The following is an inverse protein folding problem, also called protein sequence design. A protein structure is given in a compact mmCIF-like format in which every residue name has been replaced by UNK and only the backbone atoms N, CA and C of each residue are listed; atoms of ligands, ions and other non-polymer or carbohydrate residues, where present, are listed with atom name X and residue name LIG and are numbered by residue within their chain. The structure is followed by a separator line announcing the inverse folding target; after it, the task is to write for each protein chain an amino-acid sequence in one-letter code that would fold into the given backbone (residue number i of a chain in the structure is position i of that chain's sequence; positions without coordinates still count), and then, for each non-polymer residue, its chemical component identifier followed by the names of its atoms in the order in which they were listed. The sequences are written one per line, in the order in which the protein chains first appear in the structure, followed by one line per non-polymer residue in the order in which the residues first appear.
data_IF_480776129934
#
_entry.id   IF_480776129934
#
_cell.length_a   1.000
_cell.length_b   1.000
_cell.length_c   1.000
_cell.angle_alpha   90.00
_cell.angle_beta   90.00
_cell.angle_gamma   90.00
#
_symmetry.space_group_name_H-M   'P 1'
#
loop_
_entity.id
_entity.type
_entity.pdbx_description
1 polymer ?
#
# COMPACT_ATOMS: atom_id res chain seq x y z
N UNK A 1 -20.47 14.73 -29.33
CA UNK A 1 -20.29 13.06 -29.25
C UNK A 1 -21.21 12.48 -27.75
N UNK A 2 -20.87 13.14 -26.45
CA UNK A 2 -21.38 12.98 -25.18
C UNK A 2 -22.51 13.97 -25.24
N UNK A 3 -22.94 14.34 -25.73
CA UNK A 3 -24.30 15.30 -25.73
C UNK A 3 -24.21 16.37 -24.34
N UNK A 4 -25.19 16.95 -24.40
CA UNK A 4 -25.78 18.22 -23.45
C UNK A 4 -25.62 17.54 -22.14
N UNK A 5 -25.95 16.79 -21.75
CA UNK A 5 -26.22 15.99 -20.45
C UNK A 5 -24.70 15.68 -20.06
N UNK A 6 -23.82 15.78 -20.42
CA UNK A 6 -22.48 15.36 -20.03
C UNK A 6 -21.60 17.01 -19.51
N UNK A 7 -22.25 17.79 -20.21
CA UNK A 7 -21.64 18.97 -19.83
C UNK A 7 -22.62 19.86 -18.20
N UNK A 8 -24.19 18.89 -18.39
CA UNK A 8 -24.38 19.41 -17.29
C UNK A 8 -24.65 18.59 -16.04
N UNK A 9 -23.76 17.68 -16.27
CA UNK A 9 -22.93 16.60 -14.87
C UNK A 9 -22.05 16.90 -14.87
N UNK A 10 -21.09 18.04 -15.07
CA UNK A 10 -20.23 18.46 -14.64
C UNK A 10 -20.03 19.62 -13.65
N UNK A 11 -20.10 18.84 -12.56
CA UNK A 11 -20.62 19.84 -11.42
C UNK A 11 -19.17 20.75 -10.81
N UNK A 12 -18.86 21.58 -10.31
CA UNK A 12 -17.71 22.37 -9.62
C UNK A 12 -18.09 21.90 -8.27
N UNK A 13 -17.23 21.31 -7.56
CA UNK A 13 -17.36 20.92 -5.65
C UNK A 13 -16.81 22.18 -4.99
N UNK A 14 -16.93 23.26 -5.97
CA UNK A 14 -16.24 24.23 -4.66
C UNK A 14 -16.96 25.33 -4.18
N UNK A 15 -18.50 24.55 -3.95
CA UNK A 15 -19.59 25.00 -3.09
C UNK A 15 -19.20 24.57 -1.91
N UNK A 16 -18.82 26.06 -0.96
CA UNK A 16 -19.01 25.83 0.72
C UNK A 16 -19.89 24.77 1.46
N UNK A 17 -21.07 24.92 0.70
CA UNK A 17 -22.23 23.71 1.78
C UNK A 17 -21.78 22.38 1.00
N UNK A 18 -21.60 21.75 -0.06
CA UNK A 18 -21.23 20.54 -0.41
C UNK A 18 -20.08 20.53 0.35
N UNK A 19 -18.87 21.06 0.23
CA UNK A 19 -17.71 20.57 0.69
C UNK A 19 -16.97 20.10 -0.82
N UNK A 20 -15.58 19.95 -0.14
CA UNK A 20 -14.92 19.21 -1.31
C UNK A 20 -13.53 18.25 -0.56
N UNK A 21 -12.80 17.55 -0.79
CA UNK A 21 -12.09 16.47 -0.42
C UNK A 21 -10.56 16.98 -0.27
N UNK A 22 -10.56 18.32 -0.76
CA UNK A 22 -9.54 19.56 -0.40
C UNK A 22 -9.20 19.87 1.01
N UNK A 23 -10.26 20.75 0.96
CA UNK A 23 -10.87 21.21 2.10
C UNK A 23 -11.27 20.28 3.34
N UNK A 24 -11.77 19.15 3.37
CA UNK A 24 -12.28 18.07 4.08
C UNK A 24 -13.39 18.40 4.59
N UNK A 25 -14.44 19.01 4.11
CA UNK A 25 -15.68 19.75 4.88
C UNK A 25 -17.08 18.82 4.07
N UNK A 26 -18.20 19.21 4.38
CA UNK A 26 -19.60 18.85 4.21
C UNK A 26 -19.61 17.60 3.79
N UNK A 27 -20.31 17.33 2.87
CA UNK A 27 -20.63 14.98 2.78
C UNK A 27 -19.58 14.83 2.36
N UNK A 28 -18.70 15.47 1.83
CA UNK A 28 -17.65 14.40 1.03
C UNK A 28 -16.37 13.99 2.78
N UNK A 29 -16.89 15.22 3.31
CA UNK A 29 -15.83 14.68 5.00
C UNK A 29 -16.71 13.65 5.59
N UNK A 30 -18.36 13.68 5.49
CA UNK A 30 -18.93 13.01 6.20
C UNK A 30 -19.07 11.70 5.97
N UNK A 31 -18.62 11.33 4.26
CA UNK A 31 -18.65 10.17 3.69
C UNK A 31 -17.57 9.15 3.87
N UNK A 32 -16.54 10.09 4.47
CA UNK A 32 -14.98 9.64 4.51
C UNK A 32 -15.30 8.96 6.10
N UNK A 33 -15.91 9.67 7.02
CA UNK A 33 -15.88 9.77 8.24
C UNK A 33 -16.90 8.63 9.00
N UNK A 34 -17.52 8.06 7.82
CA UNK A 34 -18.91 7.24 8.01
C UNK A 34 -17.53 5.54 7.20
N UNK A 35 -17.30 5.71 6.30
CA UNK A 35 -16.35 4.75 5.56
C UNK A 35 -15.21 4.13 6.93
N UNK A 36 -14.14 5.41 7.02
CA UNK A 36 -13.84 5.12 8.16
C UNK A 36 -14.21 4.04 9.41
N UNK A 37 -15.69 4.79 9.59
CA UNK A 37 -16.35 3.56 10.60
C UNK A 37 -16.91 2.04 10.17
N UNK A 38 -17.09 2.12 8.90
CA UNK A 38 -17.42 0.66 8.27
C UNK A 38 -16.13 -0.23 8.07
N UNK A 39 -15.17 0.38 7.79
CA UNK A 39 -13.98 -0.39 7.68
C UNK A 39 -12.73 -0.61 8.74
N UNK A 40 -13.46 -0.20 9.91
CA UNK A 40 -12.89 0.09 11.55
C UNK A 40 -11.54 0.45 11.57
N UNK A 41 -11.69 2.03 10.69
CA UNK A 41 -10.46 2.50 10.45
C UNK A 41 -10.53 4.09 11.13
N UNK A 42 -8.97 4.37 11.79
CA UNK A 42 -8.93 5.83 11.93
C UNK A 42 -9.51 6.94 11.71
N UNK A 43 -9.03 6.75 10.12
CA UNK A 43 -9.12 7.60 9.15
C UNK A 43 -9.33 6.94 7.61
N UNK A 44 -10.10 7.50 6.48
CA UNK A 44 -10.42 7.35 5.45
C UNK A 44 -10.40 8.19 4.49
N UNK A 45 -9.61 8.25 3.21
CA UNK A 45 -9.94 8.99 1.98
C UNK A 45 -10.15 8.65 1.05
N UNK A 46 -10.42 9.42 0.13
CA UNK A 46 -11.11 8.95 -0.78
C UNK A 46 -10.16 10.07 -2.18
N UNK A 47 -9.27 8.68 -2.85
CA UNK A 47 -8.57 9.11 -3.72
C UNK A 47 -9.10 8.56 -5.46
N UNK A 48 -9.56 9.95 -6.11
CA UNK A 48 -10.48 9.43 -6.93
C UNK A 48 -9.22 9.19 -8.44
N UNK A 49 -8.22 8.90 -8.39
CA UNK A 49 -7.54 8.50 -9.77
C UNK A 49 -6.88 6.88 -9.07
N UNK A 50 -7.53 5.99 -8.25
CA UNK A 50 -7.90 4.39 -8.25
C UNK A 50 -6.73 4.55 -7.41
N UNK A 51 -6.10 3.09 -7.07
CA UNK A 51 -4.95 2.70 -5.85
C UNK A 51 -4.06 2.71 -6.42
N UNK A 52 -3.51 2.90 -8.18
CA UNK A 52 -2.07 3.00 -7.89
C UNK A 52 -1.48 4.71 -7.71
N UNK A 53 -2.38 5.92 -7.67
CA UNK A 53 -2.82 7.38 -7.03
C UNK A 53 -3.05 7.18 -5.74
N UNK A 54 -3.13 6.17 -4.92
CA UNK A 54 -3.37 6.07 -3.43
C UNK A 54 -1.89 5.76 -2.83
N UNK A 55 -1.62 4.77 -4.01
CA UNK A 55 -0.11 3.83 -3.53
C UNK A 55 1.51 5.31 -3.51
N UNK A 56 0.94 5.77 -4.81
CA UNK A 56 1.88 7.16 -4.92
C UNK A 56 1.91 7.91 -3.71
N UNK A 57 0.54 8.16 -3.47
CA UNK A 57 0.65 9.45 -2.13
C UNK A 57 1.11 9.06 -1.19
N UNK A 58 0.51 7.50 -0.52
CA UNK A 58 1.47 7.02 0.68
C UNK A 58 2.74 6.93 0.22
N UNK A 59 3.14 6.18 -0.94
CA UNK A 59 4.70 6.21 -1.10
C UNK A 59 5.66 7.50 -0.70
N UNK A 60 5.27 8.41 -1.69
CA UNK A 60 5.77 10.06 -1.52
C UNK A 60 5.66 10.48 0.15
N UNK A 61 4.18 10.42 0.35
CA UNK A 61 4.22 11.25 2.09
C UNK A 61 5.36 10.92 2.74
N UNK A 62 5.91 9.24 2.67
CA UNK A 62 6.40 8.23 3.80
C UNK A 62 7.82 7.93 3.76
N UNK A 63 8.31 8.15 2.46
CA UNK A 63 9.72 7.89 1.86
C UNK A 63 10.24 9.49 1.02
N UNK A 64 11.50 8.89 1.64
CA UNK A 64 12.76 9.80 0.96
C UNK A 64 13.96 8.95 0.43
N UNK A 65 14.81 9.84 -0.35
CA UNK A 65 15.82 9.37 -0.84
C UNK A 65 17.02 8.46 0.91
N UNK A 66 17.46 6.97 1.07
CA UNK A 66 18.17 6.41 1.48
C UNK A 66 17.14 5.86 2.78
N UNK A 67 15.81 5.86 2.42
CA UNK A 67 15.00 4.91 3.53
C UNK A 67 15.08 3.74 2.70
N UNK A 68 15.22 2.63 3.45
CA UNK A 68 15.04 1.07 3.24
C UNK A 68 12.83 0.81 3.34
N UNK A 69 12.99 -0.18 2.09
CA UNK A 69 11.79 -0.37 2.18
C UNK A 69 11.38 -1.89 2.01
N UNK A 70 10.61 -2.79 2.85
CA UNK A 70 10.75 -4.16 2.29
C UNK A 70 9.80 -4.13 1.55
N UNK A 71 9.66 -4.62 0.17
CA UNK A 71 8.89 -4.66 -0.74
C UNK A 71 8.66 -6.48 -1.63
N UNK A 72 7.24 -6.19 -1.49
CA UNK A 72 6.94 -7.66 -1.90
C UNK A 72 7.13 -8.02 -3.49
N UNK A 73 8.06 -8.71 -3.67
CA UNK A 73 8.01 -9.27 -5.25
C UNK A 73 6.99 -8.73 -6.48
N UNK A 74 6.23 -9.80 -5.94
CA UNK A 74 4.81 -9.11 -6.66
C UNK A 74 4.12 -8.08 -6.27
N UNK A 75 4.92 -7.18 -6.85
CA UNK A 75 3.90 -5.93 -5.98
C UNK A 75 3.74 -5.24 -7.60
N UNK A 76 2.10 -4.00 -7.18
CA UNK A 76 2.04 -3.83 -8.29
C UNK A 76 3.14 -2.58 -8.86
N UNK A 77 2.96 -1.85 -10.01
CA UNK A 77 3.81 -1.36 -10.66
C UNK A 77 3.91 0.37 -9.83
N UNK A 78 2.78 0.59 -9.71
CA UNK A 78 2.56 2.07 -8.74
C UNK A 78 3.53 1.93 -7.40
N UNK A 79 3.50 0.84 -6.72
CA UNK A 79 4.02 1.00 -5.77
C UNK A 79 5.64 1.17 -6.23
N UNK A 80 6.21 -0.01 -7.27
CA UNK A 80 7.62 0.55 -7.26
C UNK A 80 7.63 1.82 -7.86
N UNK A 81 7.18 2.29 -8.50
CA UNK A 81 7.45 3.51 -9.31
C UNK A 81 7.12 4.87 -8.24
N UNK A 82 6.41 4.56 -6.98
CA UNK A 82 5.95 5.57 -6.18
C UNK A 82 7.67 5.87 -5.08
N UNK A 83 7.86 4.59 -4.59
CA UNK A 83 8.85 4.45 -3.79
C UNK A 83 9.94 4.25 -3.88
N UNK A 84 10.26 3.74 -5.33
CA UNK A 84 12.26 3.29 -5.98
C UNK A 84 12.08 4.61 -6.56
N UNK A 85 11.55 4.49 -7.49
CA UNK A 85 11.99 5.73 -8.88
C UNK A 85 11.06 7.16 -8.27
N UNK A 86 10.08 7.71 -7.75
CA UNK A 86 10.11 8.82 -7.25
C UNK A 86 10.20 9.20 -5.36
N UNK A 87 10.40 8.72 -4.79
CA UNK A 87 11.10 9.02 -3.61
C UNK A 87 12.49 8.61 -3.47
N UNK A 88 12.82 7.71 -4.10
CA UNK A 88 14.31 6.85 -4.18
C UNK A 88 14.70 6.33 -3.22
N UNK A 89 13.92 5.77 -2.26
CA UNK A 89 13.80 4.54 -1.79
C UNK A 89 14.65 3.25 -2.15
N UNK A 90 15.55 2.87 -1.17
CA UNK A 90 15.97 1.24 -1.51
C UNK A 90 15.37 0.30 -1.17
N UNK A 91 15.05 -1.15 -2.21
CA UNK A 91 14.22 -1.93 -1.58
C UNK A 91 15.40 -3.35 -1.38
N UNK A 92 14.52 -4.14 0.02
CA UNK A 92 14.95 -5.49 0.13
C UNK A 92 13.65 -5.79 -0.19
N UNK A 93 13.71 -7.15 -1.11
CA UNK A 93 12.98 -8.07 -1.63
C UNK A 93 12.30 -8.86 -0.80
N UNK A 94 10.92 -9.69 -0.45
CA UNK A 94 10.35 -10.62 -0.05
C UNK A 94 10.44 -11.38 -1.52
N UNK A 95 10.47 -12.33 -1.54
CA UNK A 95 10.81 -13.10 -3.03
C UNK A 95 9.89 -14.20 -2.91
N UNK A 96 8.63 -14.05 -4.20
CA UNK A 96 8.01 -15.19 -4.00
C UNK A 96 8.33 -16.52 -5.01
N UNK A 97 7.26 -17.48 -4.72
CA UNK A 97 7.76 -18.10 -5.16
C UNK A 97 7.01 -18.77 -6.53
N UNK A 98 7.72 -19.39 -7.55
CA UNK A 98 7.12 -19.57 -9.15
C UNK A 98 7.15 -21.17 -8.99
N UNK A 99 6.03 -21.96 -9.89
CA UNK A 99 5.82 -23.23 -9.82
C UNK A 99 6.69 -23.31 -11.75
N UNK A 100 6.74 -24.46 -12.18
CA UNK A 100 7.38 -24.92 -13.36
C UNK A 100 6.82 -23.97 -14.47
N UNK A 101 5.50 -23.24 -14.56
CA UNK A 101 4.61 -22.88 -15.91
C UNK A 101 4.93 -21.60 -15.41
N UNK A 102 5.14 -21.19 -14.86
CA UNK A 102 5.51 -19.53 -14.56
C UNK A 102 4.88 -18.71 -13.70
N UNK A 103 3.68 -19.42 -12.56
CA UNK A 103 2.82 -18.49 -11.83
C UNK A 103 3.60 -18.83 -10.80
N UNK A 104 3.07 -17.13 -10.29
CA UNK A 104 3.83 -16.10 -9.07
C UNK A 104 2.96 -17.24 -7.92
N UNK A 105 3.71 -18.16 -6.95
CA UNK A 105 3.11 -17.82 -5.73
C UNK A 105 3.10 -16.77 -4.48
N UNK A 106 2.77 -17.64 -3.46
CA UNK A 106 3.32 -16.86 -2.25
C UNK A 106 4.70 -16.61 -1.75
N UNK A 107 4.96 -15.47 -0.80
CA UNK A 107 6.38 -15.30 -0.27
C UNK A 107 7.04 -16.47 0.25
N UNK A 108 8.24 -17.00 0.09
CA UNK A 108 8.44 -18.18 0.55
C UNK A 108 8.69 -17.68 2.31
N UNK A 109 8.40 -19.00 3.34
CA UNK A 109 8.31 -18.65 4.86
C UNK A 109 9.74 -18.30 4.96
N UNK A 110 11.00 -18.48 4.58
CA UNK A 110 12.09 -18.05 4.96
C UNK A 110 12.61 -16.76 4.92
N UNK A 111 11.46 -15.73 3.82
CA UNK A 111 12.21 -14.41 3.25
C UNK A 111 11.43 -13.48 4.61
N UNK A 112 10.70 -14.11 5.46
CA UNK A 112 10.22 -13.30 6.73
C UNK A 112 11.10 -13.73 7.75
N UNK A 113 11.80 -15.00 7.99
CA UNK A 113 13.33 -14.93 8.88
C UNK A 113 13.75 -13.33 9.14
N UNK A 114 13.92 -13.13 10.15
CA UNK A 114 14.32 -12.02 10.79
C UNK A 114 15.77 -11.47 10.23
N UNK A 115 16.86 -12.89 10.53
CA UNK A 115 18.00 -12.82 10.47
C UNK A 115 18.64 -12.58 9.05
N UNK A 116 17.64 -13.42 8.30
CA UNK A 116 17.52 -13.41 6.56
C UNK A 116 17.40 -12.12 6.00
N UNK A 117 15.89 -11.05 6.71
CA UNK A 117 15.76 -10.23 6.12
C UNK A 117 17.56 -9.37 6.45
N UNK A 118 17.94 -9.11 7.62
CA UNK A 118 19.05 -8.30 8.23
C UNK A 118 19.90 -8.63 7.52
N UNK A 119 20.29 -9.99 6.92
CA UNK A 119 21.61 -9.75 6.06
C UNK A 119 21.55 -9.64 4.69
N UNK A 120 19.94 -9.30 4.11
CA UNK A 120 19.30 -8.67 2.82
C UNK A 120 19.69 -6.71 3.16
N UNK A 121 19.58 -6.38 4.12
CA UNK A 121 20.09 -5.02 4.59
C UNK A 121 21.59 -4.65 4.66
N UNK A 122 22.30 -6.06 5.22
CA UNK A 122 24.00 -5.89 5.14
C UNK A 122 24.24 -5.58 3.63
N UNK A 123 23.57 -6.18 2.70
CA UNK A 123 24.03 -6.09 0.89
C UNK A 123 23.82 -5.07 0.75
N UNK A 124 22.77 -4.41 0.96
CA UNK A 124 22.41 -2.72 0.76
C UNK A 124 22.62 -1.94 1.12
N UNK A 125 22.43 -1.84 2.61
CA UNK A 125 22.79 -0.42 2.99
C UNK A 125 23.47 -1.28 4.87
N UNK A 126 24.31 -1.42 5.00
CA UNK A 126 25.02 -2.36 5.82
C UNK A 126 25.01 -1.26 6.97
N UNK A 127 25.26 -0.15 7.48
CA UNK A 127 24.73 0.99 8.51
C UNK A 127 23.40 1.03 8.88
N UNK A 128 22.80 0.13 8.23
CA UNK A 128 21.09 -0.01 8.90
C UNK A 128 20.43 -1.02 9.40
N UNK A 129 21.75 -2.14 9.07
CA UNK A 129 21.45 -3.53 9.44
C UNK A 129 21.12 -3.65 10.95
N UNK A 130 21.60 -3.11 11.67
CA UNK A 130 21.44 -3.18 13.14
C UNK A 130 20.77 -2.25 14.08
N UNK A 131 20.28 -1.47 13.28
CA UNK A 131 18.73 -0.29 13.70
C UNK A 131 17.78 -1.40 14.44
N UNK A 132 17.24 -1.21 14.53
CA UNK A 132 15.66 -1.60 15.69
C UNK A 132 14.62 -1.53 14.60
N UNK A 133 14.51 -0.83 13.69
CA UNK A 133 13.49 -0.71 13.17
C UNK A 133 13.72 -0.42 11.54
N UNK A 134 14.90 -1.05 10.97
CA UNK A 134 15.44 -0.77 9.57
C UNK A 134 14.50 0.05 8.39
N UNK A 135 13.55 -0.77 8.17
CA UNK A 135 12.83 -0.16 7.36
C UNK A 135 11.56 0.75 7.62
N UNK A 136 11.80 1.65 6.45
CA UNK A 136 10.64 2.65 6.67
C UNK A 136 9.26 2.40 6.54
N UNK A 137 9.56 1.86 5.42
CA UNK A 137 8.16 0.83 4.77
C UNK A 137 7.72 0.02 4.89
N UNK A 138 7.20 -1.15 4.75
CA UNK A 138 6.82 -2.52 4.51
C UNK A 138 5.50 -2.32 3.34
N UNK A 139 5.61 -2.65 2.26
CA UNK A 139 4.55 -2.78 1.04
C UNK A 139 4.34 -4.04 0.52
N UNK A 140 3.23 -4.57 0.82
CA UNK A 140 2.45 -6.02 1.01
C UNK A 140 1.71 -5.64 0.13
N UNK A 141 1.58 -6.61 -1.41
CA UNK A 141 0.17 -6.93 -2.16
C UNK A 141 -0.87 -8.22 -1.32
N UNK A 142 -1.61 -7.45 -0.31
CA UNK A 142 -2.51 -8.71 -0.13
C UNK A 142 -3.53 -9.39 -0.30
N UNK A 143 -3.37 -9.28 -1.63
CA UNK A 143 -4.39 -9.78 -2.77
C UNK A 143 -3.65 -9.83 -3.92
N UNK A 144 -3.24 -10.70 -4.51
CA UNK A 144 -2.49 -11.11 -6.49
C UNK A 144 -3.69 -11.95 -7.28
N UNK A 145 -3.32 -11.04 -8.47
CA UNK A 145 -3.40 -12.01 -9.62
C UNK A 145 -3.53 -13.14 -9.40
N UNK A 146 -2.67 -14.08 -9.12
CA UNK A 146 -2.49 -15.19 -8.88
C UNK A 146 -3.61 -16.04 -7.93
N UNK A 147 -4.12 -15.28 -7.33
CA UNK A 147 -5.22 -15.43 -6.15
C UNK A 147 -4.37 -15.93 -5.16
N UNK A 148 -3.43 -15.51 -4.64
CA UNK A 148 -2.49 -15.48 -3.42
C UNK A 148 -3.12 -14.55 -2.48
N UNK A 149 -3.83 -14.73 -1.34
CA UNK A 149 -3.98 -13.72 -0.35
C UNK A 149 -3.68 -13.74 1.26
N UNK A 150 -3.02 -13.04 1.88
CA UNK A 150 -2.53 -12.71 3.17
C UNK A 150 -2.76 -12.55 3.97
N UNK A 151 -2.54 -13.26 5.24
CA UNK A 151 -3.39 -12.71 6.63
C UNK A 151 -2.40 -11.76 7.07
N UNK A 152 -2.83 -10.33 6.87
CA UNK A 152 -2.33 -9.28 7.37
C UNK A 152 -2.01 -9.15 8.82
N UNK A 153 -2.51 -9.69 10.06
CA UNK A 153 -2.34 -9.87 10.49
C UNK A 153 -1.24 -10.59 11.18
N UNK A 154 -1.02 -11.74 10.88
CA UNK A 154 0.41 -12.55 10.44
C UNK A 154 1.23 -11.94 9.72
N UNK A 155 1.64 -11.15 9.05
CA UNK A 155 2.59 -10.47 8.36
C UNK A 155 2.84 -8.99 9.27
N UNK A 156 1.75 -8.55 10.08
CA UNK A 156 2.32 -7.32 10.85
C UNK A 156 2.86 -8.12 12.14
N UNK A 157 2.40 -9.24 12.42
CA UNK A 157 3.28 -10.10 14.01
C UNK A 157 4.37 -10.48 13.42
N UNK A 158 4.98 -11.07 12.48
CA UNK A 158 6.21 -11.31 11.72
C UNK A 158 6.93 -10.59 11.35
N UNK A 159 7.02 -8.93 10.88
CA UNK A 159 7.60 -8.17 10.07
C UNK A 159 7.70 -7.13 10.79
N UNK A 160 6.27 -6.61 11.21
CA UNK A 160 6.22 -5.23 11.70
C UNK A 160 6.97 -4.09 12.83
N UNK A 161 7.92 -5.39 13.57
CA UNK A 161 8.41 -5.12 14.55
C UNK A 161 9.68 -4.13 13.64
N UNK A 162 10.28 -4.68 12.65
CA UNK A 162 11.06 -4.35 11.86
C UNK A 162 10.59 -2.84 10.94
N UNK A 163 9.91 -2.67 11.12
CA UNK A 163 8.90 -1.39 10.05
C UNK A 163 8.80 -0.52 11.05
N UNK A 164 8.88 1.08 9.91
CA UNK A 164 7.87 2.31 10.99
C UNK A 164 6.56 2.08 10.65
N UNK A 165 6.48 1.79 9.33
CA UNK A 165 4.72 1.71 8.97
C UNK A 165 4.81 0.23 7.80
N UNK A 166 3.38 -0.34 7.81
CA UNK A 166 3.12 -1.02 6.53
C UNK A 166 2.01 -0.42 6.18
N UNK A 167 2.20 -0.80 4.72
CA UNK A 167 1.09 -0.44 3.52
C UNK A 167 0.95 -1.97 2.66
N UNK A 168 -0.85 -2.00 2.76
CA UNK A 168 -1.11 -3.40 2.17
C UNK A 168 -2.03 -3.38 1.03
N UNK A 169 -1.49 -3.43 0.49
CA UNK A 169 -2.00 -2.79 -1.63
C UNK A 169 -3.46 -3.98 -1.58
N UNK A 170 -5.05 -3.65 -1.22
CA UNK A 170 -5.96 -4.27 -1.63
C UNK A 170 -6.62 -4.10 -2.30
N UNK A 171 -6.00 -3.76 -3.27
CA UNK A 171 -7.42 -3.17 -4.81
C UNK A 171 -8.06 -4.31 -4.55
N UNK A 172 -7.87 -5.37 -4.61
CA UNK A 172 -8.70 -6.67 -5.43
C UNK A 172 -9.34 -7.52 -4.38
N UNK A 173 -8.91 -7.23 -3.00
CA UNK A 173 -9.66 -7.77 -1.64
C UNK A 173 -10.44 -7.07 -0.56
N UNK A 174 -10.36 -5.61 -0.85
CA UNK A 174 -10.96 -4.50 -0.01
C UNK A 174 -12.03 -4.65 0.48
N UNK A 175 -12.92 -6.01 0.14
CA UNK A 175 -14.39 -6.43 0.41
C UNK A 175 -14.42 -7.49 1.31
N UNK A 176 -13.17 -8.95 1.19
CA UNK A 176 -13.23 -9.74 2.04
C UNK A 176 -13.59 -9.56 3.69
N UNK A 177 -13.08 -8.16 4.19
CA UNK A 177 -13.61 -8.43 5.25
C UNK A 177 -15.15 -8.65 5.87
N UNK A 178 -15.95 -8.76 4.56
CA UNK A 178 -17.41 -8.48 4.94
C UNK A 178 -17.72 -9.47 4.54
N UNK A 179 -16.91 -11.04 3.76
CA UNK A 179 -17.50 -12.45 3.59
C UNK A 179 -17.38 -13.06 4.96
N UNK A 180 -18.10 -13.93 5.15
CA UNK A 180 -18.54 -14.71 6.07
C UNK A 180 -17.36 -15.75 5.79
N UNK A 181 -15.93 -16.48 6.03
CA UNK A 181 -15.40 -17.30 5.63
C UNK A 181 -15.59 -18.63 7.05
#
# INVERSE_FOLDING_TARGET
FFGENVFRADMCNADVKLGDLLIHEGSAKDAQKFAAKVFHADKTYFVLNGTSAANKVVTNALLTRGDLVLFDRNNHKSNHHGALIQAGATPVYLEASRNPFGFIGGIDAHCFNEEYLRQQIRDVAPEKADLPRPYRLAIIQLGTYDGTVYNARQVIDTVGHLCDYILFDSAWVGYEQFIPM
#
